data_IF_234961030277
#
_entry.id   IF_234961030277
#
_cell.length_a   1.000
_cell.length_b   1.000
_cell.length_c   1.000
_cell.angle_alpha   90.00
_cell.angle_beta   90.00
_cell.angle_gamma   90.00
#
_symmetry.space_group_name_H-M   'P 1'
#
loop_
_entity.id
_entity.type
_entity.pdbx_description
1 polymer ?
#
# COMPACT_ATOMS: atom_id res chain seq x y z
N UNK A 1 -11.78 11.30 2.27
CA UNK A 1 -10.40 12.59 1.87
C UNK A 1 -10.54 13.84 2.23
N UNK A 2 -9.74 14.21 2.99
CA UNK A 2 -9.82 15.78 3.10
C UNK A 2 -9.13 16.86 1.97
N UNK A 3 -9.88 17.92 1.95
CA UNK A 3 -9.49 18.73 0.91
C UNK A 3 -8.73 19.78 1.38
N UNK A 4 -8.24 19.65 2.32
CA UNK A 4 -7.11 20.58 2.75
C UNK A 4 -6.32 20.16 3.93
N UNK A 5 -5.20 20.30 4.60
CA UNK A 5 -4.34 20.02 5.87
C UNK A 5 -3.58 18.06 5.21
N UNK A 6 -2.84 17.51 6.44
CA UNK A 6 -2.33 16.84 6.82
C UNK A 6 -3.53 15.49 7.03
N UNK A 7 -3.26 14.38 6.87
CA UNK A 7 -3.34 12.92 6.68
C UNK A 7 -2.38 12.14 6.15
N UNK A 8 -3.00 10.65 6.84
CA UNK A 8 -2.10 9.62 7.16
C UNK A 8 -3.00 8.67 6.11
N UNK A 9 -2.96 8.39 4.96
CA UNK A 9 -3.36 7.38 4.25
C UNK A 9 -2.71 5.66 4.08
N UNK A 10 -3.59 5.01 4.36
CA UNK A 10 -3.03 3.45 4.74
C UNK A 10 -4.04 2.39 3.76
N UNK A 11 -3.15 1.92 3.19
CA UNK A 11 -3.85 0.97 2.21
C UNK A 11 -3.25 -0.43 2.15
N UNK A 12 -4.29 -1.77 1.66
CA UNK A 12 -3.53 -3.18 1.41
C UNK A 12 -2.50 -3.25 0.31
N UNK A 13 -1.36 -3.69 0.36
CA UNK A 13 -0.06 -3.99 -0.88
C UNK A 13 -0.18 -4.74 -1.61
N UNK A 14 -0.62 -4.94 -3.04
CA UNK A 14 -0.80 -6.03 -3.66
C UNK A 14 -0.11 -5.97 -5.19
N UNK A 15 -0.25 -6.86 -5.53
CA UNK A 15 0.50 -7.07 -7.45
C UNK A 15 2.00 -7.48 -6.90
N UNK A 16 2.29 -7.84 -7.67
CA UNK A 16 4.12 -8.41 -8.22
C UNK A 16 4.90 -7.44 -8.06
N UNK A 17 4.29 -6.53 -8.81
CA UNK A 17 4.87 -4.66 -8.68
C UNK A 17 3.87 -3.85 -8.28
N UNK A 18 4.28 -2.84 -7.56
CA UNK A 18 3.91 -1.72 -6.53
C UNK A 18 3.27 -0.80 -7.99
N UNK A 19 2.33 -1.60 -8.72
CA UNK A 19 1.08 -0.47 -9.83
C UNK A 19 0.13 -0.15 -8.75
N UNK A 20 -0.28 -0.41 -7.43
CA UNK A 20 -1.05 0.11 -7.11
C UNK A 20 -0.85 1.32 -6.55
N UNK A 21 0.54 1.27 -6.21
CA UNK A 21 0.87 2.62 -5.25
C UNK A 21 0.53 3.88 -6.86
N UNK A 22 0.82 3.70 -8.01
CA UNK A 22 0.77 4.49 -8.87
C UNK A 22 -0.92 4.46 -9.20
N UNK A 23 -1.18 3.56 -9.17
CA UNK A 23 -3.22 3.58 -9.37
C UNK A 23 -3.59 4.69 -8.41
N UNK A 24 -3.16 4.50 -7.24
CA UNK A 24 -3.80 5.10 -5.90
C UNK A 24 -3.30 6.54 -6.06
N UNK A 25 -2.17 7.20 -6.73
CA UNK A 25 -1.74 8.63 -6.28
C UNK A 25 -2.61 9.30 -7.87
N UNK A 26 -2.66 8.58 -8.80
CA UNK A 26 -3.48 9.03 -9.99
C UNK A 26 -4.85 8.99 -9.61
N UNK A 27 -5.38 8.38 -9.44
CA UNK A 27 -6.80 7.96 -9.22
C UNK A 27 -7.42 9.00 -7.81
N UNK A 28 -6.39 9.28 -6.82
CA UNK A 28 -6.47 10.58 -5.78
C UNK A 28 -6.42 11.82 -7.00
N UNK A 29 -5.28 11.88 -7.71
CA UNK A 29 -4.90 13.44 -8.28
C UNK A 29 -6.23 13.33 -8.72
N UNK A 30 -6.56 12.55 -9.76
CA UNK A 30 -7.36 13.20 -10.50
C UNK A 30 -8.88 13.43 -10.38
N UNK A 31 -9.30 12.43 -9.48
CA UNK A 31 -10.70 12.29 -8.64
C UNK A 31 -10.90 13.11 -7.46
N UNK A 32 -9.75 13.71 -7.19
CA UNK A 32 -10.27 14.49 -5.74
C UNK A 32 -9.90 16.18 -6.20
N UNK A 33 -11.27 16.31 -5.76
CA UNK A 33 -11.90 18.38 -6.25
C UNK A 33 -11.15 19.09 -5.86
N UNK A 34 -9.99 18.81 -4.89
CA UNK A 34 -8.77 19.85 -4.33
C UNK A 34 -7.39 19.14 -5.35
N UNK A 35 -7.66 18.12 -5.84
CA UNK A 35 -6.41 17.52 -7.06
C UNK A 35 -5.29 17.52 -5.94
N UNK A 36 -5.12 16.35 -5.12
CA UNK A 36 -4.05 16.56 -3.90
C UNK A 36 -2.86 15.44 -4.18
N UNK A 37 -1.98 15.78 -4.37
CA UNK A 37 -0.68 14.66 -4.22
C UNK A 37 -0.68 14.13 -2.94
N UNK A 38 -0.39 12.64 -3.50
CA UNK A 38 0.12 12.04 -2.34
C UNK A 38 1.27 11.48 -2.37
N UNK A 39 1.79 11.92 -1.05
CA UNK A 39 2.92 11.17 -1.39
C UNK A 39 3.39 9.74 -0.15
N UNK A 40 3.62 9.35 -1.39
CA UNK A 40 4.10 7.39 -0.93
C UNK A 40 5.43 7.26 0.04
N UNK A 41 5.48 6.52 1.00
CA UNK A 41 6.61 6.05 1.99
C UNK A 41 7.14 4.97 0.96
N UNK A 42 8.00 4.54 0.08
CA UNK A 42 9.49 3.64 -0.59
C UNK A 42 9.95 2.76 0.31
N UNK A 43 9.69 1.59 -0.12
CA UNK A 43 10.93 1.02 1.03
C UNK A 43 11.93 1.36 0.25
N UNK A 44 13.06 1.14 0.67
CA UNK A 44 14.80 0.98 0.32
C UNK A 44 15.11 0.91 -0.94
N UNK A 45 14.61 -0.74 -1.17
CA UNK A 45 14.88 -1.67 -2.53
C UNK A 45 14.38 -0.58 -3.58
N UNK A 46 13.24 0.37 -3.45
CA UNK A 46 12.45 1.45 -4.63
C UNK A 46 13.80 2.09 -5.46
N UNK A 47 14.51 2.42 -4.01
CA UNK A 47 15.65 3.48 -4.45
C UNK A 47 17.27 3.58 -4.40
N UNK A 48 17.62 1.75 -4.29
CA UNK A 48 18.31 1.01 -4.57
C UNK A 48 18.62 1.02 -6.34
N UNK A 49 17.80 1.14 -6.84
CA UNK A 49 17.61 0.52 -8.47
C UNK A 49 17.72 1.35 -9.02
N UNK A 50 18.94 2.07 -10.29
CA UNK A 50 19.01 2.77 -11.37
C UNK A 50 17.74 2.94 -11.85
N UNK A 51 17.15 4.16 -12.11
CA UNK A 51 16.27 4.16 -13.48
C UNK A 51 14.57 4.68 -12.15
N UNK A 52 14.30 3.47 -11.36
CA UNK A 52 13.79 2.86 -10.48
C UNK A 52 13.38 4.25 -9.56
N UNK A 53 14.55 4.80 -8.91
CA UNK A 53 14.81 5.84 -8.02
C UNK A 53 14.32 6.96 -8.23
N UNK A 54 14.64 7.10 -9.87
CA UNK A 54 14.23 8.11 -10.22
C UNK A 54 12.98 8.48 -10.82
N UNK A 55 12.54 7.93 -11.14
CA UNK A 55 10.96 8.09 -11.56
C UNK A 55 9.66 8.17 -10.14
N UNK A 56 10.52 6.94 -8.94
CA UNK A 56 10.17 7.28 -7.58
C UNK A 56 10.07 8.95 -7.45
N UNK A 57 11.13 9.26 -7.55
CA UNK A 57 11.11 10.40 -6.89
C UNK A 57 10.36 11.51 -7.18
N UNK A 58 10.10 11.31 -9.06
CA UNK A 58 9.63 12.38 -9.84
C UNK A 58 7.95 12.02 -9.77
N UNK A 59 7.51 10.81 -9.13
CA UNK A 59 6.03 11.04 -8.91
C UNK A 59 5.99 11.08 -7.37
N UNK A 60 6.88 11.81 -6.34
CA UNK A 60 6.56 12.35 -5.71
C UNK A 60 6.68 11.18 -3.98
N UNK A 61 7.26 9.92 -4.40
CA UNK A 61 7.83 9.33 -3.52
C UNK A 61 8.59 9.49 -2.48
N UNK A 62 8.42 9.12 -1.47
CA UNK A 62 9.82 9.30 -0.37
C UNK A 62 10.44 7.85 0.51
N UNK A 63 11.76 8.19 1.20
CA UNK A 63 12.01 7.12 1.59
C UNK A 63 10.99 6.57 3.00
N UNK A 64 10.75 5.48 2.82
CA UNK A 64 10.10 5.20 4.45
C UNK A 64 10.97 5.43 5.68
N UNK A 65 10.74 6.48 5.87
CA UNK A 65 11.85 6.75 6.98
C UNK A 65 10.70 7.61 7.90
N UNK A 66 10.50 7.51 9.89
CA UNK A 66 9.47 8.17 10.58
C UNK A 66 9.75 9.60 10.40
N UNK A 67 11.30 10.27 10.37
CA UNK A 67 11.28 12.03 10.27
C UNK A 67 11.02 12.07 9.35
N UNK A 68 10.75 11.52 7.62
CA UNK A 68 10.35 12.65 6.68
C UNK A 68 9.11 12.14 6.78
N UNK A 69 8.61 11.10 6.73
CA UNK A 69 7.06 11.22 7.71
C UNK A 69 6.25 11.59 8.21
N UNK A 70 7.03 12.21 9.61
CA UNK A 70 6.49 13.32 10.48
C UNK A 70 6.50 15.04 9.72
N UNK A 71 8.07 14.49 9.53
CA UNK A 71 8.01 16.33 8.27
C UNK A 71 6.96 16.27 7.24
N UNK A 72 6.62 15.57 6.62
CA UNK A 72 5.68 16.03 5.43
C UNK A 72 4.05 16.33 5.85
N UNK A 73 3.70 15.23 7.15
CA UNK A 73 2.60 15.28 7.93
C UNK A 73 2.77 17.00 8.22
N UNK A 74 3.51 17.37 8.94
CA UNK A 74 3.86 18.62 9.42
C UNK A 74 3.79 19.79 8.43
N UNK A 75 3.99 19.41 7.00
CA UNK A 75 4.31 20.40 6.20
C UNK A 75 2.51 20.17 5.24
N UNK A 76 1.40 19.73 6.26
CA UNK A 76 0.37 19.85 5.61
C UNK A 76 -0.07 18.60 4.29
N UNK A 77 1.02 18.11 3.90
CA UNK A 77 0.75 17.30 3.05
C UNK A 77 -0.15 15.78 3.51
N UNK A 78 -0.74 15.12 2.10
CA UNK A 78 -1.19 13.62 2.56
C UNK A 78 0.30 12.77 2.31
N UNK A 79 0.03 11.96 3.15
CA UNK A 79 1.50 10.85 3.07
C UNK A 79 0.50 9.40 3.11
N UNK A 80 1.21 8.43 2.02
CA UNK A 80 0.16 7.30 1.83
C UNK A 80 1.85 5.94 2.31
N UNK A 81 1.05 4.88 2.96
CA UNK A 81 1.94 3.48 3.16
C UNK A 81 1.39 2.73 3.18
N UNK A 82 2.09 1.89 2.71
CA UNK A 82 1.22 0.24 2.71
C UNK A 82 2.29 -0.40 3.81
N UNK A 83 1.25 -0.43 4.91
CA UNK A 83 2.03 -1.24 5.59
C UNK A 83 2.82 -3.05 5.87
N UNK A 84 1.67 -3.46 4.97
CA UNK A 84 2.00 -5.07 4.16
C UNK A 84 3.35 -4.90 3.99
N UNK A 85 4.13 -4.15 3.48
CA UNK A 85 5.35 -4.02 2.76
C UNK A 85 5.47 -5.27 1.46
N UNK A 86 6.68 -6.02 1.74
CA UNK A 86 7.00 -6.67 0.62
C UNK A 86 6.01 -8.01 0.79
N UNK A 87 5.22 -8.57 2.24
CA UNK A 87 4.84 -9.71 2.39
C UNK A 87 3.34 -9.39 2.14
N UNK A 88 2.83 -8.00 1.46
CA UNK A 88 1.46 -7.60 0.26
C UNK A 88 1.68 -8.34 -0.81
N UNK A 89 2.89 -7.48 -1.27
CA UNK A 89 3.06 -8.08 -2.80
C UNK A 89 3.52 -9.01 -3.32
N UNK A 90 4.22 -9.41 -1.97
CA UNK A 90 4.97 -11.25 -2.65
C UNK A 90 4.13 -12.03 -2.00
N UNK A 91 2.82 -12.26 -2.21
CA UNK A 91 1.53 -13.28 -1.70
C UNK A 91 1.30 -14.04 -2.79
N UNK A 92 1.16 -15.12 -2.53
CA UNK A 92 0.35 -15.84 -3.60
C UNK A 92 -0.91 -15.80 -4.10
N UNK A 93 -0.91 -15.76 -5.12
CA UNK A 93 -2.96 -15.47 -5.91
C UNK A 93 -3.93 -16.12 -5.02
N UNK A 94 -3.52 -18.02 -4.54
CA UNK A 94 -4.01 -18.18 -3.39
C UNK A 94 -4.61 -17.28 -2.17
N UNK A 95 -3.77 -16.39 -1.73
CA UNK A 95 -4.02 -15.22 -0.58
C UNK A 95 -4.40 -14.25 -1.13
N UNK A 96 -5.10 -14.37 -2.46
CA UNK A 96 -5.17 -12.65 -2.80
C UNK A 96 -6.28 -12.31 -1.87
N UNK A 97 -6.61 -10.83 -1.89
CA UNK A 97 -7.55 -10.24 -0.74
C UNK A 97 -7.25 -10.27 0.73
N UNK A 98 -6.41 -11.51 0.96
CA UNK A 98 -6.01 -11.40 2.59
C UNK A 98 -5.05 -10.31 2.85
N UNK A 99 -5.30 -9.29 3.88
CA UNK A 99 -3.98 -8.84 4.23
C UNK A 99 -3.22 -9.46 5.27
N UNK A 100 -1.59 -9.30 4.81
CA UNK A 100 -0.79 -9.22 5.74
C UNK A 100 -0.80 -8.71 6.56
N UNK A 101 0.22 -9.22 8.00
CA UNK A 101 0.17 -8.15 9.07
C UNK A 101 0.61 -7.01 9.25
N UNK A 102 0.59 -5.90 9.45
CA UNK A 102 0.86 -4.27 9.83
C UNK A 102 1.46 -4.25 10.41
N UNK A 103 3.01 -4.95 10.21
CA UNK A 103 3.96 -4.66 10.64
C UNK A 103 3.63 -4.10 11.89
N UNK A 104 4.56 -3.22 13.17
CA UNK A 104 4.80 -3.20 14.38
C UNK A 104 3.82 -2.10 14.62
N UNK A 105 3.04 -1.67 13.79
CA UNK A 105 2.14 -0.74 14.20
C UNK A 105 2.67 1.36 14.12
N UNK A 106 4.45 0.67 13.23
CA UNK A 106 5.06 2.37 12.98
C UNK A 106 4.16 3.59 13.00
N UNK A 107 3.66 2.82 11.38
CA UNK A 107 2.19 4.39 10.63
C UNK A 107 1.25 4.49 11.66
N UNK A 108 0.89 3.63 12.84
CA UNK A 108 0.07 4.35 13.90
C UNK A 108 0.67 5.18 14.36
N UNK A 109 1.75 4.57 15.20
CA UNK A 109 2.85 5.60 15.99
C UNK A 109 3.14 7.06 15.20
N UNK A 110 3.29 7.11 14.15
CA UNK A 110 3.44 8.02 13.33
C UNK A 110 2.29 9.12 12.85
N UNK A 111 1.09 8.21 12.70
CA UNK A 111 -0.10 9.16 12.91
C UNK A 111 -0.25 9.97 14.20
N UNK A 112 -0.10 9.05 15.33
CA UNK A 112 -0.24 9.58 17.09
C UNK A 112 0.00 11.06 17.22
N UNK A 113 1.53 10.21 17.00
CA UNK A 113 2.65 11.87 17.64
C UNK A 113 2.19 12.91 16.40
N UNK A 114 1.74 12.83 14.77
CA UNK A 114 1.89 14.20 14.37
C UNK A 114 0.25 14.41 14.47
N UNK A 115 -0.32 13.84 15.09
CA UNK A 115 -1.88 14.32 15.69
C UNK A 115 -2.84 14.71 14.67
N UNK A 116 -2.22 13.68 13.58
CA UNK A 116 -3.40 13.61 12.60
C UNK A 116 -4.13 11.87 12.25
N UNK A 117 -5.61 12.38 11.19
CA UNK A 117 -5.99 11.36 10.90
C UNK A 117 -5.43 10.15 10.09
N UNK A 118 -6.04 8.93 10.29
CA UNK A 118 -5.63 7.82 9.48
C UNK A 118 -6.21 7.52 8.75
N UNK A 119 -6.84 7.44 7.08
CA UNK A 119 -7.67 7.42 5.94
C UNK A 119 -7.01 6.17 5.99
N UNK A 120 -7.99 4.62 5.88
CA UNK A 120 -7.73 3.32 5.82
C UNK A 120 -8.76 3.74 3.86
N UNK A 121 -7.70 2.77 3.13
CA UNK A 121 -7.96 2.48 1.49
C UNK A 121 -8.04 1.37 1.33
N UNK A 122 -8.66 0.67 0.87
CA UNK A 122 -9.08 -0.36 0.19
C UNK A 122 -9.09 -0.62 -1.29
N UNK A 123 -7.90 -1.54 -1.98
CA UNK A 123 -7.69 -1.64 -3.46
C UNK A 123 -7.50 -3.25 -3.21
N UNK A 124 -8.88 -3.01 -4.59
CA UNK A 124 -8.97 -4.30 -4.83
C UNK A 124 -8.81 -4.03 -6.73
N UNK A 125 -8.61 -5.75 -7.39
CA UNK A 125 -7.87 -5.92 -8.80
C UNK A 125 -6.51 -5.81 -9.06
N UNK A 126 -5.88 -4.84 -8.25
CA UNK A 126 -4.27 -5.09 -7.99
C UNK A 126 -3.49 -6.66 -8.27
N UNK A 127 -4.12 -7.62 -7.44
CA UNK A 127 -3.42 -8.86 -7.31
C UNK A 127 -3.59 -9.70 -8.80
N UNK A 128 -4.68 -9.49 -9.42
CA UNK A 128 -5.19 -10.20 -10.89
C UNK A 128 -4.36 -9.70 -11.68
N UNK A 129 -3.84 -8.56 -11.91
CA UNK A 129 -2.83 -8.10 -12.80
C UNK A 129 -1.39 -9.35 -13.00
N UNK A 130 -0.64 -9.85 -11.68
CA UNK A 130 0.04 -10.75 -12.16
C UNK A 130 -0.05 -11.70 -10.58
N UNK A 131 -1.03 -12.85 -11.35
CA UNK A 131 -1.17 -13.36 -10.17
C UNK A 131 -0.42 -14.42 -9.77
N UNK A 132 0.59 -14.29 -8.69
CA UNK A 132 1.52 -15.14 -8.63
C UNK A 132 1.27 -16.35 -8.41
N UNK A 133 1.64 -17.66 -9.30
CA UNK A 133 1.78 -19.05 -8.93
C UNK A 133 2.91 -19.36 -8.17
N UNK A 134 3.77 -18.54 -7.98
CA UNK A 134 5.02 -18.93 -7.25
C UNK A 134 6.28 -18.40 -6.89
N UNK A 135 7.06 -18.67 -6.00
CA UNK A 135 8.44 -17.70 -5.74
C UNK A 135 9.14 -18.56 -5.79
N UNK A 136 10.67 -18.27 -6.72
CA UNK A 136 11.76 -18.67 -6.93
C UNK A 136 12.49 -18.04 -6.02
N UNK A 137 12.74 -18.95 -4.78
CA UNK A 137 13.55 -18.58 -3.47
C UNK A 137 15.46 -18.00 -4.11
N UNK A 138 15.81 -19.31 -4.90
CA UNK A 138 17.10 -19.45 -5.62
C UNK A 138 17.55 -18.60 -6.45
N UNK A 139 16.51 -17.85 -7.02
CA UNK A 139 16.79 -17.05 -7.99
C UNK A 139 16.56 -15.21 -7.12
N UNK A 140 15.57 -15.06 -6.37
CA UNK A 140 15.32 -14.29 -5.82
C UNK A 140 16.48 -13.51 -4.62
N UNK A 141 17.11 -14.77 -3.92
CA UNK A 141 18.49 -14.71 -3.20
C UNK A 141 19.52 -14.13 -4.57
N UNK A 142 19.93 -14.74 -5.48
CA UNK A 142 21.00 -14.79 -6.49
C UNK A 142 20.98 -13.47 -6.77
N UNK A 143 19.51 -12.76 -7.14
CA UNK A 143 19.16 -11.24 -7.52
C UNK A 143 19.06 -9.90 -6.46
N UNK A 144 19.25 -10.73 -5.34
CA UNK A 144 19.01 -9.92 -3.57
C UNK A 144 17.86 -8.98 -3.91
N UNK A 145 16.63 -10.34 -4.18
CA UNK A 145 15.61 -9.24 -4.37
C UNK A 145 14.68 -10.09 -3.24
N UNK A 146 13.58 -9.28 -2.42
CA UNK A 146 12.85 -10.36 -1.42
C UNK A 146 12.14 -11.15 -2.02
N UNK A 147 11.76 -11.97 -3.23
CA UNK A 147 11.17 -12.58 -3.74
C UNK A 147 11.05 -12.50 -5.12
N UNK A 148 11.08 -13.76 -6.14
CA UNK A 148 11.29 -13.60 -7.53
C UNK A 148 10.25 -14.38 -8.02
N UNK A 149 9.02 -13.75 -8.30
CA UNK A 149 7.53 -14.24 -8.86
C UNK A 149 7.25 -14.87 -10.32
N UNK A 150 6.85 -16.12 -9.70
CA UNK A 150 6.34 -16.85 -10.94
C UNK A 150 4.56 -16.26 -11.40
N UNK A 151 4.51 -16.19 -12.50
CA UNK A 151 2.96 -16.07 -13.00
C UNK A 151 2.67 -16.98 -13.96
N UNK A 152 1.76 -17.63 -14.45
CA UNK A 152 1.66 -17.56 -15.72
C UNK A 152 2.45 -17.42 -16.88
N UNK A 153 2.59 -15.92 -17.19
CA UNK A 153 3.30 -15.27 -18.35
C UNK A 153 4.75 -15.08 -17.85
N UNK A 154 5.21 -15.17 -16.69
CA UNK A 154 6.53 -14.73 -16.34
C UNK A 154 7.28 -15.68 -15.40
N UNK A 155 8.16 -16.01 -15.52
CA UNK A 155 9.69 -15.46 -16.51
C UNK A 155 9.09 -16.22 -17.79
N UNK A 156 8.39 -16.86 -18.81
CA UNK A 156 8.44 -17.91 -19.54
C UNK A 156 8.21 -16.83 -20.43
N UNK A 157 7.50 -16.04 -20.78
CA UNK A 157 7.50 -15.19 -21.92
C UNK A 157 8.51 -13.41 -21.70
N UNK A 158 9.51 -13.80 -20.97
CA UNK A 158 10.22 -12.75 -20.52
C UNK A 158 10.02 -11.68 -20.15
N UNK A 159 10.35 -10.83 -20.81
CA UNK A 159 9.93 -8.73 -20.69
C UNK A 159 8.25 -8.93 -21.05
N UNK A 160 8.01 -9.84 -22.03
CA UNK A 160 6.18 -9.35 -22.30
C UNK A 160 5.74 -10.24 -21.24
N UNK A 161 6.03 -11.05 -20.46
CA UNK A 161 4.91 -11.71 -19.06
C UNK A 161 5.42 -10.57 -17.76
N UNK A 162 5.76 -9.68 -17.78
CA UNK A 162 5.69 -8.28 -17.40
C UNK A 162 4.42 -7.24 -17.59
N UNK A 163 3.90 -7.68 -18.70
CA UNK A 163 2.81 -6.65 -19.01
C UNK A 163 1.15 -7.12 -18.26
N UNK A 164 1.15 -6.42 -17.55
CA UNK A 164 -0.67 -6.33 -16.60
C UNK A 164 -1.59 -7.15 -17.40
N UNK A 165 -2.14 -8.11 -17.09
CA UNK A 165 -3.53 -8.79 -17.15
C UNK A 165 -4.48 -7.64 -16.83
N UNK A 166 -5.28 -7.34 -17.83
CA UNK A 166 -6.38 -6.51 -17.86
C UNK A 166 -7.30 -7.23 -16.14
N UNK A 167 -7.17 -5.98 -15.36
CA UNK A 167 -8.24 -6.44 -14.56
C UNK A 167 -9.33 -4.99 -14.14
N UNK A 168 -10.22 -5.34 -13.37
CA UNK A 168 -11.31 -4.23 -12.69
C UNK A 168 -10.79 -3.37 -11.80
N UNK A 169 -10.31 -2.49 -11.53
CA UNK A 169 -10.08 -1.84 -10.28
C UNK A 169 -10.88 -0.90 -9.22
N UNK A 170 -11.07 -1.43 -8.31
CA UNK A 170 -11.77 -0.33 -7.02
C UNK A 170 -10.81 -0.27 -6.22
N UNK A 171 -10.81 1.03 -6.21
CA UNK A 171 -9.79 1.84 -4.87
C UNK A 171 -11.18 2.69 -4.29
N UNK A 172 -11.10 2.43 -2.71
CA UNK A 172 -12.10 3.24 -1.96
C UNK A 172 -11.11 3.48 -0.66
N UNK A 173 -11.67 4.95 -0.29
CA UNK A 173 -10.70 5.95 0.76
C UNK A 173 -12.17 5.45 1.94
N UNK A 174 -12.09 4.61 2.95
CA UNK A 174 -12.90 4.80 4.18
C UNK A 174 -13.04 5.75 5.10
N UNK A 175 -14.11 5.72 5.88
CA UNK A 175 -14.39 7.10 6.91
C UNK A 175 -12.63 7.28 7.59
N UNK A 176 -12.52 8.38 8.12
CA UNK A 176 -11.28 8.79 8.98
C UNK A 176 -11.34 8.26 10.47
N UNK A 177 -10.30 7.49 10.39
CA UNK A 177 -10.09 7.03 11.70
C UNK A 177 -8.89 7.96 12.77
N UNK A 178 -9.87 8.36 13.86
CA UNK A 178 -9.04 9.33 14.73
C UNK A 178 -7.52 8.88 15.28
N UNK A 179 -7.13 9.50 15.87
CA UNK A 179 -5.82 9.01 16.16
C UNK A 179 -5.35 9.60 17.79
N UNK A 180 -6.39 9.55 18.97
CA UNK A 180 -6.42 10.12 20.17
C UNK A 180 -6.25 8.57 20.29
N UNK A 181 -4.98 8.81 22.04
CA UNK A 181 -4.85 7.80 22.73
C UNK A 181 -6.00 8.00 23.58
N UNK A 182 -6.66 6.49 23.54
CA UNK A 182 -8.11 6.15 24.92
C UNK A 182 -6.87 6.53 26.35
N UNK A 183 -7.59 6.65 27.02
CA UNK A 183 -7.14 7.24 28.62
C UNK A 183 -7.33 5.56 28.94
N UNK A 184 -6.15 5.92 29.99
CA UNK A 184 -5.83 4.74 30.82
C UNK A 184 -5.43 3.25 30.04
N UNK A 185 -4.79 3.16 28.82
CA UNK A 185 -4.25 2.05 28.08
C UNK A 185 -2.63 3.04 27.89
N UNK A 186 -1.75 1.57 27.92
CA UNK A 186 -0.19 1.96 27.45
C UNK A 186 0.31 2.85 25.95
N UNK A 187 0.80 3.27 25.63
CA UNK A 187 1.58 3.99 24.26
C UNK A 187 1.48 2.80 23.21
N UNK A 188 1.93 1.74 23.50
CA UNK A 188 1.92 0.59 23.02
C UNK A 188 0.70 0.00 22.50
N UNK A 189 0.38 -0.56 23.54
CA UNK A 189 -1.13 -0.73 23.16
C UNK A 189 -2.39 -0.32 22.74
N UNK A 190 -2.07 1.01 22.85
CA UNK A 190 -2.98 2.10 21.90
C UNK A 190 -2.51 2.07 20.26
N UNK A 191 -0.94 1.98 20.41
CA UNK A 191 -0.45 1.88 18.81
C UNK A 191 -1.14 0.25 18.24
N UNK A 192 -0.91 -0.79 18.88
CA UNK A 192 -1.03 -1.79 18.34
C UNK A 192 -2.60 -2.04 18.02
N UNK A 193 -3.48 -1.79 18.81
CA UNK A 193 -5.06 -1.12 19.07
C UNK A 193 -5.45 -1.00 17.91
N UNK A 194 -5.11 0.58 17.42
CA UNK A 194 -5.05 1.39 16.28
C UNK A 194 -4.71 0.69 15.16
N UNK A 195 -3.42 -0.41 14.90
CA UNK A 195 -3.18 -0.78 14.13
C UNK A 195 -3.61 -1.74 13.31
N UNK A 196 -4.29 -2.52 14.16
CA UNK A 196 -5.39 -3.90 14.17
C UNK A 196 -6.54 -3.23 13.68
N UNK A 197 -6.91 -2.44 13.99
CA UNK A 197 -8.48 -1.31 13.52
C UNK A 197 -8.53 -1.06 12.48
N UNK A 198 -7.36 -0.65 12.12
CA UNK A 198 -6.97 0.06 10.70
C UNK A 198 -6.99 -1.24 9.45
N UNK A 199 -6.36 -2.38 9.91
CA UNK A 199 -6.53 -3.44 9.03
C UNK A 199 -7.25 -4.49 9.09
N UNK A 200 -8.54 -4.31 10.16
CA UNK A 200 -9.31 -4.83 10.49
C UNK A 200 -10.58 -4.24 8.83
N UNK A 201 -11.20 -2.93 9.33
CA UNK A 201 -11.17 -2.05 8.89
C UNK A 201 -11.05 -1.77 7.05
N UNK A 202 -9.42 -2.43 6.80
CA UNK A 202 -9.44 -2.51 5.22
C UNK A 202 -9.77 -3.90 4.97
N UNK A 203 -9.24 -4.81 5.34
CA UNK A 203 -9.92 -6.28 5.35
C UNK A 203 -11.87 -6.42 5.08
N UNK A 204 -12.61 -5.42 5.94
CA UNK A 204 -13.91 -5.99 5.72
C UNK A 204 -14.05 -5.23 4.92
N UNK A 205 -13.58 -3.68 4.12
CA UNK A 205 -14.24 -3.32 3.00
C UNK A 205 -13.42 -4.13 1.92
N UNK A 206 -12.24 -4.56 1.62
CA UNK A 206 -11.73 -5.07 0.65
C UNK A 206 -12.68 -6.15 0.40
N UNK A 207 -13.53 -7.45 1.60
CA UNK A 207 -14.22 -8.52 1.19
C UNK A 207 -15.33 -7.59 0.59
N UNK A 208 -16.15 -6.69 1.14
CA UNK A 208 -17.24 -5.79 0.54
C UNK A 208 -17.19 -5.59 -0.84
N UNK A 209 -16.27 -5.22 -1.53
CA UNK A 209 -15.84 -5.00 -2.70
C UNK A 209 -15.44 -6.16 -3.34
N UNK A 210 -14.41 -7.18 -3.18
CA UNK A 210 -14.81 -8.39 -4.23
C UNK A 210 -15.93 -8.82 -4.40
N UNK A 211 -16.92 -8.76 -3.14
CA UNK A 211 -18.40 -9.70 -3.44
C UNK A 211 -19.04 -8.30 -4.12
N UNK A 212 -18.95 -7.54 -3.96
CA UNK A 212 -20.21 -6.67 -5.32
C UNK A 212 -19.14 -6.78 -6.42
N UNK A 213 -18.24 -6.61 -6.88
CA UNK A 213 -17.36 -6.52 -8.34
C UNK A 213 -17.75 -7.86 -8.69
N UNK A 214 -17.50 -9.15 -8.13
CA UNK A 214 -17.71 -10.16 -8.93
C UNK A 214 -16.59 -10.96 -9.42
N UNK A 215 -16.97 -11.83 -10.33
CA UNK A 215 -15.55 -12.37 -11.24
C UNK A 215 -14.17 -11.12 -10.94
N UNK A 216 -13.12 -12.23 -11.46
CA UNK A 216 -12.04 -11.11 -11.06
C UNK A 216 -11.49 -10.70 -12.61
N UNK A 217 -12.15 -11.86 -13.81
CA UNK A 217 -11.94 -11.63 -15.02
C UNK A 217 -13.05 -11.22 -15.79
N UNK A 218 -13.92 -10.91 -15.79
CA UNK A 218 -15.43 -10.50 -16.44
C UNK A 218 -14.71 -9.37 -17.81
#
# INVERSE_FOLDING_TARGET
MPSSGPALVVANHSGVLPLDAVMLQAGLFDEHPAHRYLRLLGADLVYAVPGLSALARRSGHVRADPAEADRLLKSDELVGVFPEGFKGIGKPFSERYRLQRFGRGGFALTAMRAAVPIIPCAIVGAEEIYPMIGNSEPLARLLGLPYFPVTPLFPWLGLVGAVPLPSNWIIEFCPPVPTGSPNGVSADEAVMSLADSVRDTIQDKVDELVAERGPAFS
#
